data_IF_923994222178
#
_entry.id   IF_923994222178
#
_cell.length_a   1.000
_cell.length_b   1.000
_cell.length_c   1.000
_cell.angle_alpha   90.00
_cell.angle_beta   90.00
_cell.angle_gamma   90.00
#
_symmetry.space_group_name_H-M   'P 1'
#
loop_
_entity.id
_entity.type
_entity.pdbx_description
1 polymer ?
#
# COMPACT_ATOMS: atom_id res chain seq x y z
N UNK A 1 23.48 0.82 -4.68
CA UNK A 1 22.01 -0.17 -5.10
C UNK A 1 21.81 -0.87 -4.19
N UNK A 2 20.25 -0.01 -3.78
CA UNK A 2 19.60 -0.41 -2.26
C UNK A 2 18.19 -0.73 -3.62
N UNK A 3 18.23 -2.01 -3.65
CA UNK A 3 17.17 -2.41 -4.11
C UNK A 3 16.13 -3.24 -3.39
N UNK A 4 15.04 -2.48 -3.36
CA UNK A 4 13.70 -3.26 -2.99
C UNK A 4 12.84 -2.65 -3.54
N UNK A 5 11.96 -3.60 -4.80
CA UNK A 5 11.22 -4.08 -5.43
C UNK A 5 9.80 -4.11 -5.11
N UNK A 6 9.24 -3.82 -3.66
CA UNK A 6 7.93 -4.79 -2.88
C UNK A 6 8.45 -5.88 -2.13
N UNK A 7 8.11 -5.83 -0.71
CA UNK A 7 7.96 -7.13 -0.74
C UNK A 7 6.71 -8.14 -0.83
N UNK A 8 5.73 -7.33 -1.67
CA UNK A 8 4.40 -8.42 -1.80
C UNK A 8 3.34 -7.75 -1.19
N UNK A 9 2.20 -8.56 -1.22
CA UNK A 9 0.73 -8.71 -0.32
C UNK A 9 0.67 -9.27 0.23
N UNK A 10 0.26 -8.68 2.01
CA UNK A 10 0.05 -9.34 2.75
C UNK A 10 -1.24 -9.73 3.28
N UNK A 11 -1.78 -10.20 4.18
CA UNK A 11 -3.33 -10.14 4.33
C UNK A 11 -3.01 -10.52 5.75
N UNK A 12 -3.44 -9.18 6.84
CA UNK A 12 -3.25 -9.52 7.93
C UNK A 12 -5.19 -9.49 8.68
N UNK A 13 -5.58 -10.11 9.56
CA UNK A 13 -7.27 -10.20 10.01
C UNK A 13 -7.36 -11.87 10.85
N UNK A 14 -8.53 -11.29 11.34
CA UNK A 14 -8.63 -12.80 11.78
C UNK A 14 -8.25 -13.20 13.32
N UNK A 15 -8.54 -14.62 13.84
CA UNK A 15 -8.27 -15.12 14.81
C UNK A 15 -6.91 -15.57 14.69
N UNK A 16 -5.71 -14.74 15.99
CA UNK A 16 -4.68 -15.55 16.03
C UNK A 16 -3.58 -14.25 15.23
N UNK A 17 -4.02 -12.91 14.76
CA UNK A 17 -3.35 -11.50 15.14
C UNK A 17 -3.41 -10.79 16.33
N UNK A 18 -2.57 -9.96 16.32
CA UNK A 18 -2.68 -9.26 17.09
C UNK A 18 -3.10 -7.67 16.94
N UNK A 19 -4.50 -8.24 16.94
CA UNK A 19 -5.62 -6.18 16.84
C UNK A 19 -6.57 -6.44 16.05
N UNK A 20 -7.17 -5.64 15.58
CA UNK A 20 -8.46 -5.17 14.94
C UNK A 20 -7.66 -4.43 13.31
N UNK A 21 -7.92 -4.62 12.56
CA UNK A 21 -7.33 -3.91 11.22
C UNK A 21 -8.24 -2.98 10.60
N UNK A 22 -7.71 -2.31 10.22
CA UNK A 22 -8.97 -1.28 9.28
C UNK A 22 -9.64 -2.49 7.84
N UNK A 23 -9.02 -3.48 7.35
CA UNK A 23 -9.48 -4.53 6.66
C UNK A 23 -10.51 -5.56 7.49
N UNK A 24 -10.50 -5.65 8.85
CA UNK A 24 -11.07 -6.24 9.67
C UNK A 24 -12.97 -5.14 9.62
N UNK A 25 -12.74 -4.07 9.29
CA UNK A 25 -13.65 -3.02 9.79
C UNK A 25 -14.68 -2.61 7.92
N UNK A 26 -13.63 -2.42 7.13
CA UNK A 26 -14.69 -2.65 6.00
C UNK A 26 -13.31 -3.59 4.85
N UNK A 27 -13.94 -4.22 3.82
CA UNK A 27 -14.11 -4.97 2.70
C UNK A 27 -13.24 -4.48 1.68
N UNK A 28 -13.16 -2.98 1.36
CA UNK A 28 -12.99 -2.29 0.62
C UNK A 28 -11.64 -1.00 1.35
N UNK A 29 -10.92 -1.60 2.46
CA UNK A 29 -9.84 -0.83 3.15
C UNK A 29 -8.60 -1.83 2.58
N UNK A 30 -7.45 -0.80 1.95
CA UNK A 30 -6.23 -1.62 2.33
C UNK A 30 -5.27 0.04 3.15
N UNK A 31 -4.03 -0.97 3.33
CA UNK A 31 -2.74 -0.26 3.97
C UNK A 31 -1.62 -1.04 3.09
N UNK A 32 -0.96 0.70 2.90
CA UNK A 32 -0.03 0.33 2.36
C UNK A 32 0.89 1.09 2.80
N UNK A 33 2.68 0.36 2.87
CA UNK A 33 3.84 1.04 3.71
C UNK A 33 4.46 1.11 2.67
N UNK A 34 5.12 2.46 3.05
CA UNK A 34 6.09 3.25 1.92
C UNK A 34 7.47 3.13 2.75
N UNK A 35 8.69 2.57 2.10
CA UNK A 35 10.06 2.83 2.77
C UNK A 35 10.36 1.90 4.02
N UNK A 36 11.28 2.37 4.43
CA UNK A 36 12.03 1.67 5.60
C UNK A 36 13.52 2.16 6.24
N UNK A 37 14.34 1.73 7.50
CA UNK A 37 15.48 2.36 7.22
C UNK A 37 16.52 2.73 6.91
N UNK A 38 16.30 2.45 5.34
CA UNK A 38 17.33 2.08 4.80
C UNK A 38 17.03 3.18 3.22
N UNK A 39 16.06 3.35 3.45
CA UNK A 39 15.65 4.51 2.22
C UNK A 39 16.13 5.85 3.02
N UNK A 40 15.93 6.73 1.66
CA UNK A 40 16.25 8.12 1.46
C UNK A 40 14.73 8.31 1.26
N UNK A 41 14.63 9.58 1.78
CA UNK A 41 13.03 10.38 1.60
C UNK A 41 13.10 10.47 -0.31
N UNK A 42 13.98 10.54 -0.74
CA UNK A 42 13.56 10.87 -2.43
C UNK A 42 13.20 9.56 -3.25
N UNK A 43 13.56 8.40 -2.56
CA UNK A 43 13.24 6.86 -3.05
C UNK A 43 11.66 6.84 -2.27
N UNK A 44 11.30 7.31 -1.22
CA UNK A 44 9.89 7.27 -0.67
C UNK A 44 8.93 7.87 -1.19
N UNK A 45 9.23 9.49 -1.74
CA UNK A 45 8.55 10.01 -2.30
C UNK A 45 8.36 9.40 -3.95
N UNK A 46 9.28 9.02 -4.57
CA UNK A 46 8.57 8.69 -5.68
C UNK A 46 8.44 7.37 -6.23
N UNK A 47 8.20 6.49 -4.84
CA UNK A 47 7.55 5.01 -4.64
C UNK A 47 6.37 5.84 -4.43
N UNK A 48 5.82 6.32 -3.50
CA UNK A 48 4.41 7.29 -3.16
C UNK A 48 3.83 7.82 -4.46
N UNK A 49 4.42 8.72 -5.11
CA UNK A 49 4.35 9.34 -6.58
C UNK A 49 3.69 8.45 -7.54
N UNK A 50 4.43 7.17 -7.94
CA UNK A 50 3.97 5.67 -8.62
C UNK A 50 2.79 5.40 -8.16
N UNK A 51 2.80 5.34 -7.25
CA UNK A 51 1.59 4.76 -5.96
C UNK A 51 0.15 5.40 -6.17
N UNK A 52 0.29 6.81 -6.20
CA UNK A 52 -0.96 7.59 -6.57
C UNK A 52 -0.89 7.96 -7.53
N UNK A 53 -0.19 7.73 -9.12
CA UNK A 53 -0.64 7.63 -10.01
C UNK A 53 -1.38 6.46 -10.78
N UNK A 54 -0.79 5.30 -9.81
CA UNK A 54 -1.78 4.04 -10.36
C UNK A 54 -2.86 4.15 -9.77
N UNK A 55 -3.36 4.53 -8.53
CA UNK A 55 -4.73 4.40 -7.74
C UNK A 55 -5.31 5.62 -8.27
N UNK A 56 -4.97 6.64 -8.84
CA UNK A 56 -5.35 7.59 -9.73
C UNK A 56 -6.08 7.01 -11.00
N UNK A 57 -5.90 6.15 -11.79
CA UNK A 57 -5.73 5.77 -13.13
C UNK A 57 -7.20 4.70 -12.88
N UNK A 58 -6.71 3.60 -11.44
CA UNK A 58 -7.92 2.60 -11.13
C UNK A 58 -9.19 3.64 -10.76
N UNK A 59 -8.94 4.98 -10.13
CA UNK A 59 -10.34 5.25 -9.41
C UNK A 59 -11.16 5.96 -10.61
N UNK A 60 -10.48 6.64 -12.11
CA UNK A 60 -11.21 7.06 -12.99
C UNK A 60 -11.59 5.97 -13.71
N UNK A 61 -10.91 4.97 -13.93
CA UNK A 61 -11.68 3.60 -14.44
C UNK A 61 -13.05 2.71 -14.25
N UNK A 62 -12.73 3.05 -12.41
CA UNK A 62 -13.87 2.90 -11.60
C UNK A 62 -15.34 3.77 -11.81
N UNK A 63 -14.90 4.76 -11.89
CA UNK A 63 -15.64 6.23 -12.28
C UNK A 63 -16.50 6.01 -13.07
N UNK A 64 -15.93 5.78 -14.71
CA UNK A 64 -16.30 5.58 -16.09
C UNK A 64 -16.83 4.49 -16.37
N UNK A 65 -17.32 3.58 -15.55
CA UNK A 65 -17.99 2.09 -15.84
C UNK A 65 -19.25 2.51 -14.96
#
# INVERSE_FOLDING_TARGET
MAGILSRGVMTSGGAGVDGVYNQDLSPNSMTIEFGGVDNTFEEVYRSADAVAEVIQEYIYEELDR
#
